data_IF_722164090485
#
_entry.id   IF_722164090485
#
_cell.length_a   1.000
_cell.length_b   1.000
_cell.length_c   1.000
_cell.angle_alpha   90.00
_cell.angle_beta   90.00
_cell.angle_gamma   90.00
#
_symmetry.space_group_name_H-M   'P 1'
#
loop_
_entity.id
_entity.type
_entity.pdbx_description
1 polymer ?
#
# COMPACT_ATOMS: atom_id res chain seq x y z
N UNK A 1 42.18 49.28 30.69
CA UNK A 1 41.74 48.00 29.88
C UNK A 1 40.79 47.97 29.86
N UNK A 2 40.01 48.93 29.55
CA UNK A 2 38.35 49.00 29.22
C UNK A 2 38.38 47.67 27.93
N UNK A 3 37.19 46.89 28.60
CA UNK A 3 37.18 45.62 27.40
C UNK A 3 35.84 46.26 26.66
N UNK A 4 35.48 47.02 26.06
CA UNK A 4 34.53 47.51 24.85
C UNK A 4 33.38 46.44 24.59
N UNK A 5 32.50 46.40 25.11
CA UNK A 5 31.25 45.44 24.72
C UNK A 5 30.42 46.34 23.44
N UNK A 6 31.18 45.51 22.06
CA UNK A 6 30.47 46.48 21.02
C UNK A 6 28.68 45.67 20.94
N UNK A 7 27.75 46.65 21.39
CA UNK A 7 26.93 46.91 21.30
C UNK A 7 26.45 46.65 19.47
N UNK A 8 26.54 45.81 18.96
CA UNK A 8 25.96 45.02 17.78
C UNK A 8 24.57 44.52 17.80
N UNK A 9 23.51 46.02 17.19
CA UNK A 9 22.38 45.37 17.10
C UNK A 9 22.17 44.11 16.29
N UNK A 10 21.25 43.07 16.65
CA UNK A 10 21.07 41.52 16.49
C UNK A 10 20.25 41.82 15.45
N UNK A 11 20.24 41.43 14.18
CA UNK A 11 19.53 42.07 12.88
C UNK A 11 18.50 40.39 13.03
N UNK A 12 17.38 40.95 12.89
CA UNK A 12 16.17 40.04 13.15
C UNK A 12 15.92 38.98 12.05
N UNK A 13 16.97 39.53 10.50
CA UNK A 13 16.62 38.54 9.32
C UNK A 13 17.81 37.63 9.64
N UNK A 14 18.93 37.60 10.76
CA UNK A 14 20.03 36.46 11.00
C UNK A 14 19.27 35.34 12.25
N UNK A 15 18.07 35.62 12.62
CA UNK A 15 16.85 35.13 13.41
C UNK A 15 16.16 34.62 12.77
N UNK A 16 16.05 34.81 11.17
CA UNK A 16 15.32 33.34 10.07
C UNK A 16 15.65 31.90 11.12
N UNK A 17 15.17 31.72 11.89
CA UNK A 17 15.03 29.86 12.20
C UNK A 17 14.74 29.54 10.71
N UNK A 18 15.32 29.16 10.11
CA UNK A 18 15.02 27.93 8.86
C UNK A 18 13.99 26.95 9.15
N UNK A 19 12.46 27.33 9.15
CA UNK A 19 11.25 26.83 9.54
C UNK A 19 11.53 25.38 8.17
N UNK A 20 11.90 24.06 8.79
CA UNK A 20 12.49 23.05 8.86
C UNK A 20 11.52 23.02 7.59
N UNK A 21 11.62 23.18 6.26
CA UNK A 21 11.69 22.15 5.05
C UNK A 21 10.29 21.12 5.13
N UNK A 22 9.00 21.04 5.18
CA UNK A 22 8.10 20.07 5.87
C UNK A 22 8.55 18.88 5.06
N UNK A 23 9.17 17.85 5.60
CA UNK A 23 9.62 16.66 4.79
C UNK A 23 8.70 16.10 4.24
N UNK A 24 8.45 15.76 3.60
CA UNK A 24 7.54 15.67 2.41
C UNK A 24 7.43 14.27 2.99
N UNK A 25 6.53 13.53 4.07
CA UNK A 25 5.92 12.64 4.71
C UNK A 25 5.25 11.51 4.05
N UNK A 26 6.25 10.98 3.56
CA UNK A 26 5.32 9.78 2.03
C UNK A 26 7.33 9.07 1.73
N UNK A 27 6.42 8.16 0.69
CA UNK A 27 7.37 7.38 -0.03
C UNK A 27 6.95 7.69 -1.61
N UNK A 28 7.98 7.75 -2.52
CA UNK A 28 7.18 8.44 -3.87
C UNK A 28 7.89 7.63 -4.53
N UNK A 29 7.47 6.49 -5.40
CA UNK A 29 8.30 5.09 -6.06
C UNK A 29 9.29 5.85 -7.16
N UNK A 30 8.75 7.11 -7.78
CA UNK A 30 9.47 7.86 -8.89
C UNK A 30 10.70 9.26 -8.45
N UNK A 31 10.94 9.08 -7.07
CA UNK A 31 12.44 9.53 -6.97
C UNK A 31 12.91 9.05 -5.81
N UNK A 32 12.04 8.19 -5.26
CA UNK A 32 12.65 6.99 -4.18
C UNK A 32 13.32 5.27 -4.52
N UNK A 33 12.81 5.17 -5.33
CA UNK A 33 13.61 4.08 -6.78
C UNK A 33 14.02 4.59 -7.58
N UNK A 34 15.62 4.28 -7.37
CA UNK A 34 16.99 4.46 -8.48
C UNK A 34 16.66 3.37 -9.51
N UNK A 35 17.54 3.66 -10.47
CA UNK A 35 17.21 2.91 -11.99
C UNK A 35 18.29 1.91 -11.42
N UNK A 36 18.97 1.84 -10.61
CA UNK A 36 19.66 0.24 -9.72
C UNK A 36 18.69 -0.43 -9.14
N UNK A 37 18.16 0.06 -8.54
CA UNK A 37 16.65 -0.49 -7.33
C UNK A 37 15.94 -1.52 -8.85
N UNK A 38 15.50 -0.85 -9.51
CA UNK A 38 14.62 -1.35 -10.67
C UNK A 38 14.98 -2.19 -11.26
N UNK A 39 16.48 -2.34 -11.95
CA UNK A 39 17.11 -3.60 -12.39
C UNK A 39 16.80 -4.80 -11.26
N UNK A 40 17.47 -3.98 -9.99
CA UNK A 40 17.15 -5.38 -9.17
C UNK A 40 15.68 -6.12 -8.80
N UNK A 41 14.91 -5.08 -9.04
CA UNK A 41 13.19 -5.82 -8.71
C UNK A 41 13.13 -6.57 -10.35
N UNK A 42 13.34 -6.26 -11.30
CA UNK A 42 12.69 -6.98 -12.49
C UNK A 42 14.27 -8.24 -12.90
N UNK A 43 15.05 -8.25 -12.19
CA UNK A 43 15.85 -9.52 -12.04
C UNK A 43 14.89 -10.76 -11.30
N UNK A 44 15.07 -9.70 -10.19
CA UNK A 44 13.54 -11.14 -9.36
C UNK A 44 12.34 -11.36 -9.92
N UNK A 45 12.00 -10.45 -10.40
CA UNK A 45 10.38 -10.99 -11.43
C UNK A 45 11.03 -12.19 -12.46
N UNK A 46 12.44 -11.84 -13.17
CA UNK A 46 12.26 -13.04 -13.64
C UNK A 46 12.46 -14.16 -13.14
N UNK A 47 13.79 -14.12 -12.42
CA UNK A 47 14.00 -15.78 -11.02
C UNK A 47 12.38 -15.88 -10.60
N UNK A 48 11.69 -15.43 -10.76
CA UNK A 48 10.08 -15.90 -10.32
C UNK A 48 9.32 -16.70 -11.39
N UNK A 49 9.92 -16.57 -12.66
CA UNK A 49 9.06 -17.42 -13.87
C UNK A 49 9.52 -18.46 -13.94
N UNK A 50 10.55 -19.05 -13.41
CA UNK A 50 10.92 -20.30 -12.94
C UNK A 50 10.82 -21.04 -11.61
N UNK A 51 10.24 -20.15 -10.94
CA UNK A 51 9.92 -20.62 -9.32
C UNK A 51 8.64 -20.85 -8.90
N UNK A 52 7.88 -20.21 -9.57
CA UNK A 52 6.52 -20.32 -9.41
C UNK A 52 5.38 -19.15 -9.00
N UNK A 53 4.33 -20.03 -9.64
CA UNK A 53 3.08 -18.52 -9.90
C UNK A 53 2.90 -17.57 -8.87
N UNK A 54 2.50 -18.36 -7.84
CA UNK A 54 2.12 -17.14 -6.51
C UNK A 54 3.71 -15.77 -6.40
N UNK A 55 4.58 -16.31 -6.70
CA UNK A 55 4.99 -15.54 -6.29
C UNK A 55 5.34 -14.43 -7.42
N UNK A 56 5.96 -15.13 -8.50
CA UNK A 56 5.67 -13.83 -9.74
C UNK A 56 4.94 -13.10 -9.93
N UNK A 57 3.25 -13.32 -9.61
CA UNK A 57 1.95 -12.93 -9.58
C UNK A 57 2.31 -11.93 -8.48
N UNK A 58 2.33 -12.29 -7.15
CA UNK A 58 2.47 -11.23 -6.19
C UNK A 58 3.81 -10.16 -6.72
N UNK A 59 4.88 -10.60 -7.07
CA UNK A 59 5.95 -9.55 -7.25
C UNK A 59 5.25 -8.86 -8.44
N UNK A 60 4.99 -8.58 -9.42
CA UNK A 60 4.43 -8.44 -10.50
C UNK A 60 3.18 -7.12 -10.22
N UNK A 61 2.74 -7.79 -9.28
CA UNK A 61 1.89 -6.63 -8.31
C UNK A 61 2.47 -4.98 -8.00
N UNK A 62 3.44 -5.94 -7.35
CA UNK A 62 4.50 -4.31 -6.52
C UNK A 62 4.83 -3.60 -7.73
N UNK A 63 5.34 -4.00 -8.35
CA UNK A 63 6.06 -3.57 -9.61
C UNK A 63 4.90 -2.47 -10.47
N UNK A 64 3.32 -3.07 -10.70
CA UNK A 64 2.32 -2.00 -11.36
C UNK A 64 2.12 -1.06 -10.20
N UNK A 65 2.11 -1.41 -9.16
CA UNK A 65 1.88 -0.52 -7.96
C UNK A 65 2.64 0.77 -8.05
N UNK A 66 4.42 0.32 -8.08
CA UNK A 66 5.39 0.94 -8.07
C UNK A 66 5.47 1.66 -8.97
N UNK A 67 5.14 1.43 -10.29
CA UNK A 67 4.73 2.27 -11.68
C UNK A 67 3.77 2.05 -12.75
N UNK A 68 2.78 2.23 -12.18
CA UNK A 68 1.61 1.72 -13.56
C UNK A 68 1.56 2.19 -14.54
N UNK A 69 2.46 2.60 -14.95
CA UNK A 69 3.10 2.45 -16.78
C UNK A 69 3.71 1.66 -17.26
N UNK A 70 4.50 0.88 -16.31
CA UNK A 70 4.96 -0.28 -16.45
C UNK A 70 4.14 -1.35 -16.40
N UNK A 71 3.99 -2.61 -17.39
CA UNK A 71 3.91 -3.88 -17.71
C UNK A 71 4.21 -4.96 -17.30
N UNK A 72 4.17 -5.49 -16.09
CA UNK A 72 4.73 -6.23 -15.79
C UNK A 72 4.34 -7.59 -16.17
N UNK A 73 3.61 -7.87 -16.65
CA UNK A 73 3.17 -9.16 -17.91
C UNK A 73 3.42 -8.87 -19.38
N UNK A 74 4.14 -7.89 -20.01
CA UNK A 74 4.51 -8.13 -21.11
C UNK A 74 5.04 -9.39 -21.53
N UNK A 75 6.31 -9.96 -20.91
CA UNK A 75 6.24 -11.24 -20.58
C UNK A 75 5.91 -12.38 -20.60
N UNK A 76 4.90 -12.21 -19.75
CA UNK A 76 3.92 -12.98 -19.24
C UNK A 76 3.51 -13.77 -20.50
N UNK A 77 3.58 -15.55 -20.67
CA UNK A 77 3.19 -16.72 -21.96
C UNK A 77 1.96 -17.14 -21.16
N UNK A 78 1.05 -17.92 -21.92
CA UNK A 78 0.03 -18.49 -21.46
C UNK A 78 0.40 -19.87 -20.40
N UNK A 79 1.57 -20.15 -20.55
CA UNK A 79 1.54 -21.03 -18.71
C UNK A 79 1.66 -20.29 -17.62
N UNK A 80 2.28 -19.44 -17.35
CA UNK A 80 2.02 -18.60 -16.21
C UNK A 80 0.80 -18.41 -16.01
N UNK A 81 -0.14 -17.48 -16.95
CA UNK A 81 -1.47 -17.59 -16.60
C UNK A 81 -2.30 -18.69 -16.05
N UNK A 82 -1.73 -20.10 -16.85
CA UNK A 82 -2.65 -21.29 -16.86
C UNK A 82 -1.98 -21.67 -14.97
N UNK A 83 -0.90 -21.64 -14.79
CA UNK A 83 -0.21 -22.03 -13.60
C UNK A 83 -0.96 -20.93 -12.43
N UNK A 84 -1.57 -19.70 -12.68
CA UNK A 84 -1.74 -18.74 -11.44
C UNK A 84 -3.28 -19.20 -11.27
N UNK A 85 -3.81 -19.72 -12.35
CA UNK A 85 -5.44 -20.25 -12.54
C UNK A 85 -5.25 -21.83 -11.99
N UNK A 86 -4.26 -22.49 -12.44
CA UNK A 86 -4.20 -23.56 -11.50
C UNK A 86 -4.21 -23.54 -9.97
N UNK A 87 -3.63 -22.78 -9.54
CA UNK A 87 -3.09 -22.15 -8.08
C UNK A 87 -5.00 -21.40 -7.70
N UNK A 88 -5.43 -21.14 -8.35
CA UNK A 88 -6.51 -20.55 -7.59
C UNK A 88 -7.63 -22.02 -7.77
N UNK A 89 -7.90 -22.79 -8.54
CA UNK A 89 -8.56 -24.04 -8.19
C UNK A 89 -8.08 -24.48 -7.38
N UNK A 90 -6.84 -24.83 -7.19
CA UNK A 90 -6.40 -25.64 -6.24
C UNK A 90 -6.78 -25.10 -4.49
N UNK A 91 -6.88 -23.60 -4.72
CA UNK A 91 -7.57 -23.25 -3.63
C UNK A 91 -8.72 -22.95 -3.34
N UNK A 92 -9.70 -23.05 -4.06
CA UNK A 92 -10.99 -23.49 -4.10
C UNK A 92 -11.46 -24.69 -3.95
N UNK A 93 -10.62 -25.60 -4.30
CA UNK A 93 -10.38 -26.99 -3.88
C UNK A 93 -10.35 -27.11 -3.21
N UNK A 94 -9.93 -26.39 -1.89
CA UNK A 94 -9.29 -26.79 -0.82
C UNK A 94 -10.26 -25.68 -0.03
N UNK A 95 -10.77 -25.01 -0.38
CA UNK A 95 -11.98 -24.01 0.42
C UNK A 95 -11.08 -23.01 1.08
N UNK A 96 -10.30 -22.75 0.71
CA UNK A 96 -9.07 -21.76 0.57
C UNK A 96 -9.54 -20.21 0.36
N UNK A 97 -11.07 -19.82 0.88
CA UNK A 97 -11.70 -18.75 0.02
C UNK A 97 -10.87 -17.51 0.28
N UNK A 98 -9.80 -16.88 1.49
CA UNK A 98 -9.65 -15.76 1.32
C UNK A 98 -8.04 -15.53 0.52
N UNK A 99 -7.60 -16.67 0.14
CA UNK A 99 -6.39 -16.95 -1.01
C UNK A 99 -6.95 -17.24 -2.16
N UNK A 100 -8.24 -17.45 -2.27
CA UNK A 100 -8.44 -17.02 -3.90
C UNK A 100 -9.29 -15.79 -4.01
N UNK A 101 -9.23 -15.15 -3.38
CA UNK A 101 -9.69 -13.94 -3.81
C UNK A 101 -8.54 -12.77 -3.40
N UNK A 102 -7.81 -12.89 -2.80
CA UNK A 102 -6.48 -12.31 -3.09
C UNK A 102 -5.32 -12.71 -4.54
N UNK A 103 -5.80 -14.05 -5.02
CA UNK A 103 -5.09 -14.24 -6.18
C UNK A 103 -6.07 -13.72 -7.37
N UNK A 104 -7.37 -13.99 -6.96
CA UNK A 104 -8.26 -13.13 -8.08
C UNK A 104 -8.03 -11.79 -7.86
N UNK A 105 -7.40 -11.02 -6.67
CA UNK A 105 -7.11 -9.26 -6.79
C UNK A 105 -5.99 -8.85 -7.80
N UNK A 106 -5.33 -10.38 -7.92
CA UNK A 106 -3.96 -9.99 -8.83
C UNK A 106 -3.74 -9.73 -9.83
N UNK A 107 -4.49 -11.38 -10.45
CA UNK A 107 -4.78 -11.21 -11.89
C UNK A 107 -5.91 -9.91 -12.53
N UNK A 108 -7.04 -9.27 -11.58
CA UNK A 108 -7.33 -8.18 -11.79
C UNK A 108 -7.02 -6.95 -12.16
N UNK A 109 -5.76 -6.97 -11.01
CA UNK A 109 -4.63 -5.39 -11.27
C UNK A 109 -3.73 -5.85 -12.55
N UNK A 110 -3.33 -7.38 -12.49
CA UNK A 110 -2.02 -7.05 -13.54
C UNK A 110 -3.12 -7.26 -15.11
N UNK A 111 -3.89 -7.75 -15.32
CA UNK A 111 -5.31 -7.96 -16.81
C UNK A 111 -6.43 -8.43 -16.21
N UNK A 112 -7.60 -6.84 -16.40
CA UNK A 112 -8.60 -7.20 -15.93
C UNK A 112 -9.55 -8.01 -17.20
N UNK A 113 -8.76 -7.85 -18.48
CA UNK A 113 -9.54 -8.77 -19.03
C UNK A 113 -9.34 -10.35 -18.88
N UNK A 114 -8.22 -10.73 -18.62
CA UNK A 114 -7.76 -12.28 -18.11
C UNK A 114 -8.56 -12.56 -16.65
N UNK A 115 -8.71 -11.18 -16.40
CA UNK A 115 -10.05 -11.54 -14.90
C UNK A 115 -11.58 -11.74 -15.04
N UNK A 116 -11.73 -11.01 -16.23
CA UNK A 116 -13.40 -11.23 -16.61
C UNK A 116 -13.65 -12.70 -17.56
N UNK A 117 -12.68 -12.93 -18.06
CA UNK A 117 -12.35 -14.44 -18.55
C UNK A 117 -12.61 -15.20 -17.79
N UNK A 118 -12.03 -15.23 -16.45
CA UNK A 118 -12.03 -16.45 -15.68
C UNK A 118 -12.67 -16.57 -14.83
N UNK A 119 -13.03 -15.29 -13.86
CA UNK A 119 -13.74 -14.68 -12.88
C UNK A 119 -14.79 -13.65 -13.15
N UNK A 120 -15.88 -13.84 -11.76
CA UNK A 120 -16.13 -14.92 -11.32
C UNK A 120 -16.98 -15.94 -11.94
N UNK A 121 -16.70 -17.25 -11.11
CA UNK A 121 -17.71 -18.37 -11.04
C UNK A 121 -18.85 -18.43 -10.23
N UNK A 122 -20.11 -18.76 -11.07
CA UNK A 122 -21.49 -18.45 -10.23
C UNK A 122 -21.42 -19.15 -8.79
N UNK A 123 -20.58 -19.80 -8.50
CA UNK A 123 -20.53 -20.54 -7.37
C UNK A 123 -19.33 -20.21 -6.38
N UNK A 124 -18.29 -19.24 -6.73
CA UNK A 124 -17.52 -18.62 -6.14
C UNK A 124 -18.00 -17.91 -4.66
N UNK A 125 -18.90 -17.22 -5.23
CA UNK A 125 -19.62 -16.34 -4.52
C UNK A 125 -20.65 -16.52 -3.49
N UNK A 126 -21.05 -17.63 -3.23
CA UNK A 126 -21.79 -18.32 -2.46
C UNK A 126 -20.69 -19.42 -1.58
N UNK A 127 -19.69 -19.51 -2.02
CA UNK A 127 -18.80 -20.27 -1.71
C UNK A 127 -17.92 -19.30 -0.36
N UNK A 128 -17.41 -17.94 -1.04
CA UNK A 128 -16.86 -16.92 -0.56
C UNK A 128 -17.78 -15.94 1.04
N UNK A 129 -19.00 -15.90 0.53
CA UNK A 129 -19.89 -15.50 1.48
C UNK A 129 -20.26 -16.31 2.83
N UNK A 130 -20.66 -17.82 2.37
CA UNK A 130 -20.06 -19.01 3.09
C UNK A 130 -19.13 -19.00 4.33
N UNK A 131 -18.19 -19.28 3.69
CA UNK A 131 -16.70 -18.85 4.36
C UNK A 131 -16.47 -17.87 4.86
N UNK A 132 -16.61 -16.53 4.43
CA UNK A 132 -16.21 -15.46 5.48
C UNK A 132 -17.66 -14.84 6.55
N UNK A 133 -18.62 -15.73 6.21
CA UNK A 133 -19.55 -15.22 7.63
C UNK A 133 -19.41 -16.17 8.88
N UNK A 134 -18.04 -17.12 8.60
CA UNK A 134 -17.93 -18.17 9.31
C UNK A 134 -16.36 -17.25 10.47
N UNK A 135 -15.42 -17.27 9.20
CA UNK A 135 -14.10 -16.61 9.66
C UNK A 135 -14.47 -14.81 10.52
N UNK A 136 -15.87 -14.36 10.53
CA UNK A 136 -15.81 -13.09 10.88
C UNK A 136 -16.23 -13.16 12.26
N UNK A 137 -16.50 -14.23 13.22
CA UNK A 137 -16.51 -14.13 14.75
C UNK A 137 -14.98 -14.19 15.20
N UNK A 138 -13.76 -14.35 14.46
CA UNK A 138 -12.92 -14.90 15.10
C UNK A 138 -11.73 -13.86 15.34
N UNK A 139 -11.61 -13.30 14.38
CA UNK A 139 -10.22 -12.52 13.91
C UNK A 139 -10.70 -11.07 13.05
N UNK A 140 -10.79 -9.90 13.77
CA UNK A 140 -10.93 -8.71 12.86
C UNK A 140 -9.79 -8.15 11.92
N UNK A 141 -8.67 -8.37 11.55
CA UNK A 141 -7.05 -8.43 11.07
C UNK A 141 -7.27 -9.15 9.54
N UNK A 142 -7.51 -10.58 9.88
CA UNK A 142 -8.23 -11.63 9.08
C UNK A 142 -9.54 -11.07 8.83
N UNK A 143 -10.52 -10.65 8.60
CA UNK A 143 -11.93 -9.75 8.15
C UNK A 143 -11.37 -9.16 7.54
N UNK A 144 -10.30 -7.46 7.94
CA UNK A 144 -10.10 -6.84 6.97
C UNK A 144 -9.43 -6.77 5.77
N UNK A 145 -8.67 -8.06 6.06
CA UNK A 145 -7.81 -8.08 4.54
C UNK A 145 -8.79 -8.89 3.94
N UNK A 146 -9.68 -9.39 3.93
CA UNK A 146 -10.60 -10.05 2.81
C UNK A 146 -11.61 -9.19 2.47
N UNK A 147 -11.63 -8.28 2.94
CA UNK A 147 -12.74 -7.35 2.88
C UNK A 147 -12.12 -6.27 2.17
N UNK A 148 -10.37 -5.94 2.38
CA UNK A 148 -10.13 -5.07 0.89
C UNK A 148 -9.83 -6.07 0.05
N UNK A 149 -9.38 -7.40 0.07
CA UNK A 149 -9.54 -8.15 -1.63
C UNK A 149 -11.14 -7.68 -1.96
N UNK A 150 -12.06 -8.08 -1.38
CA UNK A 150 -13.87 -7.70 -1.86
C UNK A 150 -13.91 -6.74 -2.44
N UNK A 151 -13.35 -5.75 -1.81
CA UNK A 151 -13.36 -4.45 -2.17
C UNK A 151 -13.04 -3.75 -3.43
N UNK A 152 -11.90 -4.33 -3.62
CA UNK A 152 -10.51 -4.08 -4.63
C UNK A 152 -11.17 -5.23 -6.33
N UNK A 153 -11.88 -6.30 -5.40
CA UNK A 153 -12.44 -7.23 -6.50
C UNK A 153 -14.03 -6.19 -7.15
N UNK A 154 -14.37 -5.32 -6.30
CA UNK A 154 -15.72 -4.29 -6.37
C UNK A 154 -16.77 -5.67 -6.31
N UNK A 155 -16.54 -6.66 -5.81
CA UNK A 155 -17.75 -7.49 -5.75
C UNK A 155 -18.66 -7.17 -4.67
N UNK A 156 -20.03 -7.67 -4.99
CA UNK A 156 -21.20 -7.47 -4.20
C UNK A 156 -21.57 -7.59 -2.56
N UNK A 157 -20.44 -9.06 -2.45
CA UNK A 157 -20.30 -9.13 -1.35
C UNK A 157 -19.70 -8.28 -0.17
N UNK A 158 -18.65 -6.87 -0.57
CA UNK A 158 -18.21 -6.43 0.36
C UNK A 158 -19.55 -5.74 0.95
N UNK A 159 -20.60 -5.16 0.57
CA UNK A 159 -21.53 -4.54 0.85
C UNK A 159 -22.61 -5.25 1.71
N UNK A 160 -22.56 -6.60 1.47
CA UNK A 160 -23.29 -7.62 2.57
C UNK A 160 -22.41 -7.75 3.82
N UNK A 161 -21.08 -8.22 3.46
CA UNK A 161 -19.90 -7.84 4.66
C UNK A 161 -19.13 -6.68 5.06
N UNK A 162 -19.89 -5.93 4.95
CA UNK A 162 -18.69 -4.61 5.44
C UNK A 162 -18.66 -4.06 6.78
N UNK A 163 -17.83 -3.38 7.28
CA UNK A 163 -17.39 -3.83 8.69
C UNK A 163 -18.34 -2.93 9.27
N UNK A 164 -19.01 -3.89 10.30
CA UNK A 164 -19.99 -2.54 11.57
C UNK A 164 -18.87 -2.33 12.21
N UNK A 165 -19.59 -0.02 12.41
CA UNK A 165 -19.07 0.42 13.29
C UNK A 165 -17.89 -0.41 14.63
N UNK A 166 -18.48 -0.71 15.02
CA UNK A 166 -17.98 -2.52 16.03
C UNK A 166 -16.43 -3.07 15.36
N UNK A 167 -16.41 -3.41 14.65
CA UNK A 167 -15.65 -4.09 13.39
C UNK A 167 -14.21 -2.96 13.18
N UNK A 168 -14.66 -2.21 13.10
CA UNK A 168 -13.83 -0.57 12.72
C UNK A 168 -12.57 -0.41 13.82
N UNK A 169 -13.78 0.02 14.87
CA UNK A 169 -13.29 0.15 16.18
C UNK A 169 -12.35 -1.05 17.13
N UNK A 170 -12.31 -1.77 16.74
CA UNK A 170 -11.39 -3.02 17.17
C UNK A 170 -9.85 -3.80 16.41
N UNK A 171 -10.45 -3.02 14.76
CA UNK A 171 -9.63 -2.47 13.53
C UNK A 171 -8.61 -1.96 14.58
N UNK A 172 -9.11 -0.82 14.75
CA UNK A 172 -8.32 0.48 15.24
C UNK A 172 -7.28 0.38 16.25
N UNK A 173 -8.50 -0.66 17.03
CA UNK A 173 -7.59 -0.88 18.73
C UNK A 173 -6.24 -1.56 18.23
N UNK A 174 -6.56 -2.81 17.50
CA UNK A 174 -5.78 -4.12 16.99
C UNK A 174 -4.06 -2.97 16.38
N UNK A 175 -4.45 -2.22 15.84
CA UNK A 175 -3.29 -1.49 15.54
C UNK A 175 -2.78 -0.64 16.15
N UNK A 176 -3.32 0.10 17.09
CA UNK A 176 -2.93 0.33 18.59
C UNK A 176 -2.10 -0.26 19.43
N UNK A 177 -2.79 -1.79 19.61
CA UNK A 177 -1.76 -2.27 20.00
C UNK A 177 -0.81 -3.30 19.80
N UNK A 178 -1.08 -3.48 18.17
CA UNK A 178 0.57 -3.67 17.66
C UNK A 178 1.50 -2.75 17.34
N UNK A 179 0.86 -1.42 17.63
CA UNK A 179 2.24 -0.69 17.50
C UNK A 179 3.05 -0.10 18.63
N UNK A 180 2.67 -0.51 19.44
CA UNK A 180 3.80 -1.07 21.01
C UNK A 180 4.66 -1.30 20.64
N UNK A 181 5.01 -2.41 19.36
CA UNK A 181 5.44 -3.54 19.43
C UNK A 181 6.17 -3.13 18.15
N UNK A 182 8.20 -2.71 18.52
CA UNK A 182 8.07 -2.42 17.04
C UNK A 182 7.99 -3.44 16.16
N UNK A 183 8.64 -5.05 16.27
CA UNK A 183 8.60 -5.87 15.08
C UNK A 183 7.72 -5.95 14.72
N UNK A 184 6.45 -5.64 14.89
CA UNK A 184 4.97 -5.24 14.74
C UNK A 184 4.63 -4.56 13.52
N UNK A 185 5.77 -3.53 13.32
CA UNK A 185 5.58 -2.44 12.41
C UNK A 185 4.81 -2.55 11.04
N UNK A 186 5.29 -3.69 10.52
CA UNK A 186 5.34 -3.83 9.02
C UNK A 186 3.64 -4.80 9.14
N UNK A 187 3.40 -5.39 10.24
CA UNK A 187 1.89 -5.90 10.19
C UNK A 187 0.99 -4.55 10.31
N UNK A 188 1.60 -3.72 11.03
CA UNK A 188 1.06 -2.73 11.28
C UNK A 188 0.14 -1.50 9.88
N UNK A 189 1.76 -1.63 9.22
CA UNK A 189 1.24 -0.76 7.64
C UNK A 189 0.70 -1.56 7.00
N UNK A 190 0.42 -2.75 6.98
CA UNK A 190 -0.39 -3.78 5.93
C UNK A 190 -1.80 -3.65 6.44
N UNK A 191 -1.83 -3.51 8.32
CA UNK A 191 -3.43 -2.85 8.57
C UNK A 191 -3.93 -1.50 8.07
N UNK A 192 -3.37 -0.46 8.63
CA UNK A 192 -3.18 0.56 7.98
C UNK A 192 -3.72 0.72 6.47
N UNK A 193 -2.98 0.23 5.76
CA UNK A 193 -3.66 -0.10 3.98
C UNK A 193 -5.09 -0.65 4.48
N UNK A 194 -5.16 -1.59 4.49
CA UNK A 194 -6.72 -2.17 4.56
C UNK A 194 -7.82 -1.32 5.16
N UNK A 195 -7.31 -0.41 6.35
CA UNK A 195 -8.29 0.51 7.00
C UNK A 195 -8.50 1.51 6.11
N UNK A 196 -7.32 1.98 5.38
CA UNK A 196 -7.34 3.19 4.15
C UNK A 196 -8.59 2.81 2.93
N UNK A 197 -8.34 1.56 2.75
CA UNK A 197 -9.15 1.01 1.71
C UNK A 197 -11.02 1.40 2.07
N UNK A 198 -10.72 0.17 3.35
CA UNK A 198 -12.25 -0.21 3.72
C UNK A 198 -13.15 1.13 4.32
N UNK A 199 -11.97 2.24 5.34
CA UNK A 199 -12.96 3.15 5.79
C UNK A 199 -13.39 4.14 5.00
N UNK A 200 -14.74 4.76 5.27
CA UNK A 200 -15.31 5.61 3.95
C UNK A 200 -14.47 7.05 4.56
N UNK A 201 -14.37 8.23 3.65
CA UNK A 201 -13.83 9.41 4.08
C UNK A 201 -14.18 10.27 5.10
N UNK A 202 -15.32 9.81 5.82
CA UNK A 202 -16.01 10.48 7.33
C UNK A 202 -15.22 9.70 8.26
N UNK A 203 -14.32 8.56 8.44
CA UNK A 203 -13.95 8.26 9.35
C UNK A 203 -12.17 8.38 9.41
N UNK A 204 -11.86 8.59 10.88
CA UNK A 204 -10.34 8.92 10.66
C UNK A 204 -9.28 7.24 10.92
N UNK A 205 -8.81 7.49 9.80
CA UNK A 205 -7.97 6.18 9.08
C UNK A 205 -6.74 6.69 10.30
N UNK A 206 -5.78 5.14 10.74
CA UNK A 206 -5.43 5.65 11.23
C UNK A 206 -4.15 5.31 10.64
N UNK A 207 -3.19 6.73 10.79
CA UNK A 207 -2.29 7.10 9.71
C UNK A 207 -0.44 6.92 10.67
N UNK A 208 0.45 6.60 9.63
CA UNK A 208 1.79 6.62 10.23
C UNK A 208 2.43 7.77 10.90
N UNK A 209 2.61 8.14 11.41
CA UNK A 209 3.31 9.59 12.38
C UNK A 209 4.77 9.34 11.94
N UNK A 210 5.37 10.53 12.01
CA UNK A 210 6.83 10.69 11.36
C UNK A 210 8.47 9.70 12.20
N UNK A 211 7.97 9.43 12.80
CA UNK A 211 8.90 8.22 13.54
C UNK A 211 8.37 6.97 12.99
N UNK A 212 7.35 6.68 13.01
CA UNK A 212 7.00 5.64 12.11
C UNK A 212 7.13 5.37 10.34
N UNK A 213 6.92 6.29 10.06
CA UNK A 213 7.10 6.69 8.38
C UNK A 213 9.45 6.67 8.16
N UNK A 214 9.91 7.20 9.50
CA UNK A 214 11.26 7.39 9.09
C UNK A 214 11.82 6.02 9.37
N UNK A 215 11.17 5.23 10.40
CA UNK A 215 11.52 3.01 10.61
C UNK A 215 11.45 2.42 9.05
N UNK A 216 10.08 2.93 8.60
CA UNK A 216 10.04 2.33 7.80
C UNK A 216 10.56 2.74 5.85
N UNK A 217 10.86 4.27 6.29
CA UNK A 217 11.67 4.51 5.11
C UNK A 217 13.72 3.62 5.69
N UNK A 218 14.01 3.55 6.86
CA UNK A 218 15.26 2.66 7.10
C UNK A 218 15.10 1.50 6.94
N UNK A 219 14.12 0.92 6.89
CA UNK A 219 13.88 -0.64 6.96
C UNK A 219 14.02 -1.18 5.01
N UNK A 220 13.13 -0.24 3.80
CA UNK A 220 13.00 -0.11 3.06
C UNK A 220 14.78 -0.22 2.58
N UNK A 221 15.77 0.99 2.75
CA UNK A 221 16.95 1.16 2.64
C UNK A 221 17.30 -0.54 3.45
N UNK A 222 17.65 -0.78 4.45
CA UNK A 222 18.17 -2.30 4.75
C UNK A 222 17.65 -3.16 3.71
N UNK A 223 16.38 -3.39 3.52
CA UNK A 223 16.22 -4.21 2.32
C UNK A 223 16.98 -4.07 0.95
N UNK A 224 16.87 -2.84 0.07
CA UNK A 224 17.84 -2.14 -0.82
C UNK A 224 19.37 -2.75 -0.34
N UNK A 225 19.90 -2.78 0.84
CA UNK A 225 21.50 -2.82 0.89
C UNK A 225 21.63 -4.23 0.77
N UNK A 226 20.62 -5.06 1.05
CA UNK A 226 20.44 -6.35 1.25
C UNK A 226 20.05 -7.00 -0.11
N UNK A 227 19.63 -6.53 -0.91
CA UNK A 227 19.54 -6.87 -2.05
C UNK A 227 18.56 -7.79 -2.20
N UNK A 228 17.71 -7.61 -0.95
CA UNK A 228 16.18 -8.40 -0.83
C UNK A 228 15.64 -7.34 -1.78
N UNK A 229 15.14 -8.13 -2.78
CA UNK A 229 14.43 -6.89 -3.74
C UNK A 229 12.73 -7.23 -3.96
N UNK A 230 12.51 -8.63 -3.44
CA UNK A 230 10.79 -8.91 -3.21
C UNK A 230 10.62 -8.32 -1.84
N UNK A 231 11.25 -8.37 -0.83
CA UNK A 231 11.06 -6.93 0.67
C UNK A 231 10.54 -6.09 -0.03
N UNK A 232 11.73 -5.88 -0.34
CA UNK A 232 11.86 -4.16 -0.94
C UNK A 232 10.76 -3.31 -1.97
N UNK A 233 10.56 -4.71 -2.97
CA UNK A 233 9.30 -3.79 -3.81
C UNK A 233 8.17 -4.10 -3.09
N UNK A 234 7.55 -5.06 -1.88
CA UNK A 234 6.34 -5.37 -1.42
C UNK A 234 5.96 -4.06 -0.60
N UNK A 235 7.78 -3.63 0.59
CA UNK A 235 7.15 -2.67 1.43
C UNK A 235 7.12 -1.66 0.31
N UNK A 236 7.81 -1.17 -0.73
CA UNK A 236 7.81 -0.21 -1.52
C UNK A 236 6.26 0.31 -1.95
N UNK A 237 6.08 -0.79 -2.44
CA UNK A 237 4.30 -0.47 -3.07
C UNK A 237 3.12 -0.25 -1.67
N UNK A 238 3.22 -1.28 -0.51
CA UNK A 238 2.58 -0.80 0.54
C UNK A 238 3.06 0.60 0.96
N UNK A 239 4.05 1.69 0.93
CA UNK A 239 4.19 2.93 1.31
C UNK A 239 3.89 3.66 0.20
N UNK A 240 3.89 3.43 -1.28
CA UNK A 240 3.27 4.10 -2.09
C UNK A 240 1.68 4.46 -1.99
N UNK A 241 1.44 2.86 -1.64
CA UNK A 241 -0.33 3.25 -1.50
C UNK A 241 -0.35 4.09 -0.24
N UNK A 242 0.06 3.97 0.86
CA UNK A 242 -0.64 4.71 2.22
C UNK A 242 -0.40 6.14 1.85
N UNK A 243 1.11 6.74 0.90
CA UNK A 243 1.09 8.33 0.26
C UNK A 243 0.11 8.94 -0.34
N UNK A 244 -0.62 7.93 -0.86
CA UNK A 244 -1.62 8.49 -1.78
C UNK A 244 -2.87 9.22 -0.89
N UNK A 245 -3.75 10.24 -1.86
CA UNK A 245 -4.97 10.58 -1.30
C UNK A 245 -5.59 9.49 -1.31
N UNK A 246 -6.99 9.36 -0.59
CA UNK A 246 -7.98 8.93 -0.61
C UNK A 246 -7.86 7.82 -1.91
N UNK A 247 -7.80 6.58 -1.82
CA UNK A 247 -7.73 5.30 -2.74
C UNK A 247 -8.49 5.27 -3.50
N UNK A 248 -8.69 5.93 -5.07
CA UNK A 248 -10.22 5.34 -6.04
C UNK A 248 -9.60 4.09 -6.36
N UNK A 249 -10.70 3.09 -6.22
CA UNK A 249 -11.21 1.92 -6.31
C UNK A 249 -12.03 2.06 -7.91
N UNK A 250 -11.51 1.85 -8.86
CA UNK A 250 -11.52 1.53 -10.34
C UNK A 250 -12.31 -0.13 -10.58
N UNK A 251 -13.26 -0.29 -11.77
CA UNK A 251 -13.19 -1.29 -12.56
C UNK A 251 -11.94 -2.13 -12.58
N UNK A 252 -10.62 -1.98 -12.76
CA UNK A 252 -9.41 -1.59 -12.70
C UNK A 252 -8.92 -2.52 -11.50
N UNK A 253 -9.14 -2.32 -10.23
CA UNK A 253 -8.95 -2.40 -9.10
C UNK A 253 -8.46 -0.95 -8.40
N UNK A 254 -7.34 -0.69 -8.44
CA UNK A 254 -6.65 0.18 -7.63
C UNK A 254 -6.01 1.24 -8.61
N UNK A 255 -6.87 2.29 -8.55
CA UNK A 255 -6.20 3.77 -9.55
C UNK A 255 -5.12 4.38 -8.31
N UNK A 256 -3.96 4.14 -9.07
CA UNK A 256 -3.06 4.86 -8.57
C UNK A 256 -2.85 5.96 -9.57
N UNK A 257 -3.33 7.35 -8.95
CA UNK A 257 -3.17 8.89 -10.26
C UNK A 257 -1.71 8.84 -10.22
N UNK A 258 -1.71 9.22 -11.75
CA UNK A 258 -0.45 9.41 -12.37
C UNK A 258 -0.19 10.81 -11.51
N UNK A 259 0.86 10.74 -10.65
CA UNK A 259 1.76 11.96 -10.09
C UNK A 259 2.21 12.36 -11.49
N UNK A 260 1.10 13.45 -11.71
CA UNK A 260 1.65 14.87 -12.39
C UNK A 260 2.62 15.66 -11.40
N UNK A 261 3.60 16.17 -12.20
CA UNK A 261 4.07 16.80 -10.87
C UNK A 261 3.55 18.26 -10.64
N UNK A 262 2.48 17.99 -10.34
CA UNK A 262 2.04 19.03 -9.47
C UNK A 262 1.18 18.68 -8.16
N UNK A 263 2.56 18.30 -7.41
CA UNK A 263 2.18 18.57 -6.10
C UNK A 263 2.31 20.51 -6.20
N UNK A 264 0.86 20.88 -6.21
CA UNK A 264 0.84 22.68 -5.97
C UNK A 264 1.28 22.62 -4.58
N UNK A 265 2.55 23.04 -4.24
CA UNK A 265 2.88 23.07 -2.84
C UNK A 265 1.85 24.20 -2.21
N UNK A 266 0.81 23.61 -1.33
CA UNK A 266 -0.08 25.01 -1.02
C UNK A 266 0.61 26.48 -0.47
N UNK A 267 0.80 27.23 -1.64
CA UNK A 267 1.28 28.73 -1.28
C UNK A 267 0.79 29.18 0.46
N UNK A 268 1.68 28.65 1.28
CA UNK A 268 1.50 29.30 2.51
C UNK A 268 1.21 31.06 2.06
N UNK A 269 0.00 31.43 2.05
CA UNK A 269 -0.21 33.07 2.46
C UNK A 269 -0.07 33.21 3.77
N UNK A 270 1.89 33.95 3.46
CA UNK A 270 1.86 34.26 4.58
C UNK A 270 1.31 35.69 5.41
N UNK A 271 0.61 35.70 6.54
CA UNK A 271 -0.35 36.78 6.49
C UNK A 271 0.52 38.56 6.88
N UNK A 272 0.07 39.40 5.65
CA UNK A 272 0.60 40.51 5.74
C UNK A 272 0.84 41.23 6.77
N UNK A 273 2.27 41.07 7.16
CA UNK A 273 2.43 42.28 8.23
C UNK A 273 1.92 43.62 8.44
N UNK A 274 1.16 43.97 8.89
CA UNK A 274 1.22 45.23 9.15
C UNK A 274 1.90 46.36 9.52
N UNK A 275 2.09 46.73 8.65
CA UNK A 275 3.53 47.56 9.00
C UNK A 275 2.57 49.40 10.14
N UNK A 276 2.77 48.99 11.59
CA UNK A 276 2.69 50.05 12.55
C UNK A 276 3.69 51.39 12.58
#
# INVERSE_FOLDING_TARGET
>A
MEIGLVDRPINIKDLTIDIPTRRETGFNPKQDIFPSDWQGIRDTLENYRSSGASSLFNHAVNIKILDPEQDPTASFDQRNWDAIMGLINQKRGNSRWSQVAEKAVQVKMLSPTKFAEQFPNVNDYENMKNFFRTLFDSDPAAKARVLYDLKLLGHPLFDDLSLRPAAQEKLVEDIQQKRANPSGLATVVGLILNAKVLFEQNNPVPTLDIAEWDTMKQRLEGHRQQKNWVNFASLGATLALLSLPPLQITEAAIHVPRSSNSFHARQVVLPLVRKF
#
